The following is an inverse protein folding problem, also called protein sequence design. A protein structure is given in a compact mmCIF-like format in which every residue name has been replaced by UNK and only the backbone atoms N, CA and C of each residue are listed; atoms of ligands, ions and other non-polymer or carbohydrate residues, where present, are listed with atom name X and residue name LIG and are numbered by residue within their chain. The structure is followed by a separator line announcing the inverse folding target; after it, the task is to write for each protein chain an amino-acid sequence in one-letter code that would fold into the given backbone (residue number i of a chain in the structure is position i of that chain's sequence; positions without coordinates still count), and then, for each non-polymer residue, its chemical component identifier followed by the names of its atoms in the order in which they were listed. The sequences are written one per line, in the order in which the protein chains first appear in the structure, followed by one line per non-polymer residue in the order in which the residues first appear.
data_IF_695346614541
#
_entry.id   IF_695346614541
#
_cell.length_a   1.000
_cell.length_b   1.000
_cell.length_c   1.000
_cell.angle_alpha   90.00
_cell.angle_beta   90.00
_cell.angle_gamma   90.00
#
_symmetry.space_group_name_H-M   'P 1'
#
loop_
_entity.id
_entity.type
_entity.pdbx_description
1 polymer ?
#
# COMPACT_ATOMS: atom_id res chain seq x y z
N UNK A 1 34.29 35.43 -22.25
CA UNK A 1 34.47 33.55 -21.98
C UNK A 1 33.92 33.41 -20.52
N UNK A 2 34.79 33.88 -19.58
CA UNK A 2 34.46 33.65 -18.25
C UNK A 2 32.81 33.40 -17.39
N UNK A 3 32.23 34.24 -18.27
CA UNK A 3 30.45 34.85 -18.08
C UNK A 3 29.59 33.24 -18.39
N UNK A 4 29.77 32.53 -19.19
CA UNK A 4 29.36 31.71 -19.97
C UNK A 4 29.54 30.41 -19.50
N UNK A 5 30.86 30.43 -18.86
CA UNK A 5 31.24 29.12 -18.31
C UNK A 5 30.50 29.33 -16.87
N UNK A 6 30.61 29.97 -15.84
CA UNK A 6 30.05 30.14 -14.82
C UNK A 6 28.29 29.76 -14.93
N UNK A 7 27.52 29.69 -16.27
CA UNK A 7 26.32 30.19 -16.32
C UNK A 7 25.81 28.39 -16.84
N UNK A 8 27.10 27.61 -17.49
CA UNK A 8 27.29 26.21 -17.59
C UNK A 8 27.51 25.40 -16.42
N UNK A 9 28.35 25.88 -15.86
CA UNK A 9 28.26 25.27 -14.48
C UNK A 9 27.11 25.56 -13.29
N UNK A 10 26.44 26.46 -13.56
CA UNK A 10 25.15 27.11 -12.39
C UNK A 10 23.98 25.69 -13.25
N UNK A 11 24.19 25.66 -14.35
CA UNK A 11 22.81 25.29 -15.01
C UNK A 11 23.48 23.42 -14.27
N UNK A 12 24.38 22.76 -14.85
CA UNK A 12 24.72 21.41 -14.06
C UNK A 12 24.06 20.61 -12.87
N UNK A 13 24.01 21.51 -11.87
CA UNK A 13 23.55 21.56 -10.40
C UNK A 13 22.19 21.20 -10.03
N UNK A 14 21.04 21.51 -11.40
CA UNK A 14 20.11 21.16 -11.06
C UNK A 14 19.46 19.92 -11.33
N UNK A 15 20.67 18.64 -12.12
CA UNK A 15 19.82 17.32 -12.38
C UNK A 15 19.66 16.29 -11.06
N UNK A 16 20.09 16.51 -9.89
CA UNK A 16 20.31 15.38 -8.52
C UNK A 16 19.08 15.58 -7.83
N UNK A 17 17.99 15.94 -8.76
CA UNK A 17 16.62 15.92 -8.01
C UNK A 17 16.04 14.19 -8.04
N UNK A 18 16.19 14.21 -7.54
CA UNK A 18 16.04 12.26 -7.15
C UNK A 18 14.30 12.28 -5.84
N UNK A 19 13.61 12.23 -6.52
CA UNK A 19 12.60 12.34 -5.98
C UNK A 19 12.44 11.10 -5.21
N UNK A 20 13.28 10.87 -3.85
CA UNK A 20 12.39 9.39 -3.18
C UNK A 20 10.64 9.80 -3.10
N UNK A 21 10.26 8.68 -3.48
CA UNK A 21 8.68 8.49 -3.30
C UNK A 21 8.74 7.53 -1.92
N UNK A 22 8.73 8.10 -0.90
CA UNK A 22 8.47 7.12 0.35
C UNK A 22 7.32 6.74 0.16
N UNK A 23 6.83 5.42 -0.07
CA UNK A 23 5.72 5.13 0.24
C UNK A 23 5.59 4.72 1.74
N UNK A 24 3.99 5.07 1.97
CA UNK A 24 3.85 5.35 3.53
C UNK A 24 2.80 4.32 3.16
N UNK A 25 2.25 3.70 4.50
CA UNK A 25 1.15 3.22 4.80
C UNK A 25 0.20 4.06 5.19
N UNK A 26 -0.84 3.85 4.53
CA UNK A 26 -1.92 5.42 5.14
C UNK A 26 -3.53 5.02 5.07
N UNK A 27 -4.27 5.41 5.81
CA UNK A 27 -5.57 5.19 5.63
C UNK A 27 -6.19 6.40 6.76
N UNK A 28 -7.23 6.68 6.11
CA UNK A 28 -8.03 7.96 6.58
C UNK A 28 -9.68 7.75 6.58
N UNK A 29 -9.82 6.07 6.66
CA UNK A 29 -11.05 5.39 6.59
C UNK A 29 -11.71 5.48 7.84
N UNK A 30 -13.02 5.69 8.61
CA UNK A 30 -13.51 5.18 9.48
C UNK A 30 -14.21 3.51 9.67
N UNK A 31 -13.18 3.32 11.01
CA UNK A 31 -13.27 1.79 11.58
C UNK A 31 -14.31 1.34 10.98
N UNK A 32 -15.42 1.18 11.15
CA UNK A 32 -16.86 0.68 10.30
C UNK A 32 -16.93 0.21 8.83
N UNK A 33 -15.99 1.12 8.03
CA UNK A 33 -15.71 0.31 6.46
C UNK A 33 -14.80 -0.04 6.33
N UNK A 34 -13.86 -0.06 7.00
CA UNK A 34 -12.65 -0.74 6.67
C UNK A 34 -12.62 -2.64 7.09
N UNK A 35 -13.54 -2.83 7.89
CA UNK A 35 -13.46 -4.62 7.84
C UNK A 35 -14.31 -4.56 6.72
N UNK A 36 -14.96 -4.51 5.56
CA UNK A 36 -15.32 -5.21 4.64
C UNK A 36 -13.69 -5.34 3.94
N UNK A 37 -13.59 -3.94 3.37
CA UNK A 37 -12.21 -3.41 2.76
C UNK A 37 -11.44 -5.09 2.96
N UNK A 38 -11.15 -4.68 4.78
CA UNK A 38 -10.08 -5.67 4.68
C UNK A 38 -10.16 -6.81 4.67
N UNK A 39 -10.84 -7.32 4.70
CA UNK A 39 -11.54 -8.46 4.25
C UNK A 39 -11.42 -9.30 2.86
N UNK A 40 -11.99 -8.12 1.80
CA UNK A 40 -11.96 -8.61 0.50
C UNK A 40 -10.26 -8.19 -0.17
N UNK A 41 -9.64 -7.33 0.84
CA UNK A 41 -8.15 -7.64 0.65
C UNK A 41 -7.64 -8.78 0.95
N UNK A 42 -7.81 -9.11 2.10
CA UNK A 42 -6.95 -10.59 2.73
C UNK A 42 -7.85 -11.74 1.81
N UNK A 43 -8.50 -11.91 1.44
CA UNK A 43 -8.80 -13.18 0.60
C UNK A 43 -8.59 -12.90 -1.02
N UNK A 44 -7.86 -11.60 -1.70
CA UNK A 44 -7.23 -11.10 -2.78
C UNK A 44 -6.26 -11.57 -2.49
N UNK A 45 -5.12 -11.32 -1.12
CA UNK A 45 -4.01 -12.03 -1.09
C UNK A 45 -3.92 -13.61 -0.85
N UNK A 46 -4.56 -14.09 0.03
CA UNK A 46 -4.91 -15.52 0.25
C UNK A 46 -5.28 -16.02 -1.54
N UNK A 47 -5.50 -15.70 -2.52
CA UNK A 47 -5.78 -16.09 -3.65
C UNK A 47 -4.81 -16.18 -4.61
N UNK A 48 -3.67 -15.09 -4.41
CA UNK A 48 -2.43 -14.84 -5.39
C UNK A 48 -1.29 -15.18 -4.78
N UNK A 49 -1.54 -15.21 -3.35
CA UNK A 49 -0.09 -15.71 -2.34
C UNK A 49 -0.30 -16.56 -1.53
N UNK A 50 -0.39 -18.08 -1.84
CA UNK A 50 -0.82 -19.01 -0.59
C UNK A 50 0.22 -18.72 0.91
N UNK A 51 -0.26 -18.60 1.94
CA UNK A 51 0.22 -18.69 3.04
C UNK A 51 1.40 -19.64 3.51
N UNK A 52 1.00 -20.74 2.68
CA UNK A 52 2.31 -22.07 3.05
C UNK A 52 3.32 -21.42 2.22
N UNK A 53 3.61 -20.46 1.58
CA UNK A 53 4.91 -20.13 0.98
C UNK A 53 5.37 -18.60 0.88
N UNK A 54 4.35 -17.53 1.63
CA UNK A 54 4.49 -16.60 1.60
C UNK A 54 4.84 -15.80 3.01
N UNK A 55 5.70 -14.86 3.02
CA UNK A 55 5.59 -14.33 4.02
C UNK A 55 5.93 -12.71 3.80
N UNK A 56 5.22 -11.95 4.65
CA UNK A 56 5.09 -10.18 4.12
C UNK A 56 6.16 -9.62 5.26
N UNK A 57 6.19 -8.40 4.68
CA UNK A 57 7.31 -7.67 5.30
C UNK A 57 6.57 -6.24 5.55
N UNK A 58 6.33 -5.59 6.42
CA UNK A 58 5.43 -4.35 6.27
C UNK A 58 6.30 -2.85 6.95
N UNK A 59 7.09 -1.97 6.02
CA UNK A 59 7.98 -0.86 6.92
C UNK A 59 7.42 0.05 6.01
N UNK A 60 7.31 1.66 6.94
CA UNK A 60 7.29 1.57 8.19
C UNK A 60 6.12 0.21 8.74
N UNK A 61 6.16 -0.20 10.50
CA UNK A 61 5.27 -0.65 10.49
C UNK A 61 3.52 0.15 10.72
N UNK A 62 2.43 -0.78 10.79
CA UNK A 62 1.16 -0.12 10.37
C UNK A 62 0.65 0.46 12.08
N UNK A 63 0.59 2.13 11.64
CA UNK A 63 0.06 2.82 13.10
C UNK A 63 -1.53 3.44 12.54
N UNK A 64 -2.11 2.71 11.84
CA UNK A 64 -3.89 2.93 11.57
C UNK A 64 -4.36 1.33 11.93
N UNK A 65 -5.81 1.91 12.22
CA UNK A 65 -6.80 0.62 12.05
C UNK A 65 -6.83 -0.50 11.06
N UNK A 66 -6.49 0.11 10.01
CA UNK A 66 -6.62 -0.30 8.70
C UNK A 66 -5.71 -1.32 8.42
N UNK A 67 -4.33 -1.06 8.70
CA UNK A 67 -3.34 -1.54 9.02
C UNK A 67 -2.85 -2.96 9.91
N UNK A 68 -3.30 -2.25 11.16
CA UNK A 68 -3.36 -3.28 12.43
C UNK A 68 -4.18 -4.47 11.79
N UNK A 69 -5.40 -4.20 11.45
CA UNK A 69 -6.23 -5.41 11.40
C UNK A 69 -6.06 -6.38 10.04
N UNK A 70 -5.92 -5.32 8.58
CA UNK A 70 -4.58 -6.23 8.10
C UNK A 70 -3.83 -7.12 8.31
N UNK A 71 -2.41 -6.85 9.15
CA UNK A 71 -1.87 -7.71 9.89
C UNK A 71 -2.48 -8.38 10.64
N UNK A 72 -3.05 -8.42 11.57
CA UNK A 72 -3.67 -9.36 12.52
C UNK A 72 -4.51 -10.51 11.59
N UNK A 73 -5.29 -9.84 10.75
CA UNK A 73 -6.27 -10.89 9.61
C UNK A 73 -5.19 -11.75 8.23
N UNK A 74 -4.52 -11.38 8.17
CA UNK A 74 -3.05 -12.25 7.35
C UNK A 74 -2.62 -13.50 8.48
N UNK A 75 -1.74 -12.46 9.76
CA UNK A 75 -1.75 -13.80 10.87
C UNK A 75 -2.50 -14.75 10.91
N UNK A 76 -3.65 -14.51 11.32
CA UNK A 76 -4.79 -15.83 11.40
C UNK A 76 -5.01 -16.64 10.18
N UNK A 77 -4.86 -15.60 8.91
CA UNK A 77 -4.70 -16.98 7.76
C UNK A 77 -3.35 -17.40 7.57
N UNK A 78 -2.49 -18.06 8.74
CA UNK A 78 -0.99 -18.20 8.87
C UNK A 78 0.16 -17.51 8.00
N UNK A 79 -0.07 -16.15 7.32
CA UNK A 79 1.10 -15.90 7.22
C UNK A 79 2.13 -15.43 8.36
N UNK A 80 3.10 -15.58 7.63
CA UNK A 80 4.75 -14.67 8.79
C UNK A 80 4.10 -13.31 8.27
N UNK A 81 4.20 -12.13 9.36
CA UNK A 81 4.17 -10.98 8.69
C UNK A 81 5.14 -10.27 9.74
N UNK A 82 5.99 -9.57 9.20
CA UNK A 82 7.00 -9.03 9.78
C UNK A 82 7.47 -7.36 9.72
N UNK A 83 6.67 -6.93 10.99
CA UNK A 83 6.78 -5.54 11.41
C UNK A 83 8.30 -4.80 11.76
N UNK A 84 9.48 -5.33 12.11
CA UNK A 84 10.67 -4.77 12.38
C UNK A 84 11.45 -3.74 11.64
N UNK A 85 11.97 -2.80 12.69
CA UNK A 85 12.80 -2.15 11.65
C UNK A 85 13.98 -2.45 10.73
N UNK A 86 14.36 -3.50 11.13
CA UNK A 86 15.56 -4.62 10.42
C UNK A 86 14.50 -5.64 9.69
N UNK A 87 14.98 -5.82 8.16
CA UNK A 87 14.41 -6.94 7.73
C UNK A 87 14.72 -8.29 8.20
N UNK A 88 13.95 -8.67 9.00
CA UNK A 88 14.65 -10.26 9.83
C UNK A 88 14.09 -11.21 8.78
N UNK A 89 13.48 -11.62 7.50
CA UNK A 89 13.08 -12.83 7.23
C UNK A 89 13.86 -11.96 5.24
N UNK A 90 14.89 -12.49 4.75
CA UNK A 90 15.29 -12.26 3.35
C UNK A 90 14.37 -12.47 2.34
N UNK A 91 13.70 -13.60 2.74
CA UNK A 91 12.72 -13.85 1.45
C UNK A 91 11.33 -13.43 1.99
N UNK A 92 10.65 -12.74 2.81
CA UNK A 92 9.43 -11.98 3.01
C UNK A 92 9.15 -10.93 2.18
N UNK A 93 8.21 -10.88 1.53
CA UNK A 93 7.94 -9.82 0.00
C UNK A 93 7.08 -8.50 0.53
N UNK A 94 7.73 -7.34 0.41
CA UNK A 94 7.35 -6.50 1.05
C UNK A 94 5.95 -5.60 0.41
N UNK A 95 4.95 -5.65 1.62
CA UNK A 95 4.14 -5.05 1.69
C UNK A 95 3.19 -3.70 2.22
N UNK A 96 2.99 -2.89 0.63
CA UNK A 96 2.38 -1.35 1.68
C UNK A 96 0.74 -1.36 1.38
N UNK A 97 0.31 -0.83 1.98
CA UNK A 97 -1.02 -0.51 1.61
C UNK A 97 -1.58 1.28 1.82
N UNK A 98 -2.44 1.64 0.71
CA UNK A 98 -3.35 2.80 0.87
C UNK A 98 -4.72 2.84 0.90
N UNK A 99 -5.41 3.42 1.64
CA UNK A 99 -6.43 3.47 1.72
C UNK A 99 -7.33 4.59 1.76
N UNK A 100 -7.46 5.35 0.58
CA UNK A 100 -8.07 6.95 0.59
C UNK A 100 -9.50 7.02 -0.04
N UNK A 101 -9.98 7.82 0.50
CA UNK A 101 -11.41 8.61 0.41
C UNK A 101 -11.46 10.07 -0.38
N UNK A 102 -12.30 9.59 -1.17
CA UNK A 102 -12.68 11.09 -2.92
C UNK A 102 -13.19 11.92 -1.94
N UNK A 103 -12.55 13.29 -1.98
CA UNK A 103 -13.01 14.55 -1.67
C UNK A 103 -14.21 14.64 -1.89
N UNK A 104 -14.89 14.08 -3.21
CA UNK A 104 -16.02 14.76 -3.97
C UNK A 104 -16.64 13.56 -4.04
N UNK A 105 -16.97 12.51 -3.85
CA UNK A 105 -17.83 11.56 -3.68
C UNK A 105 -17.74 10.51 -2.47
N UNK A 106 -18.48 9.57 -2.39
CA UNK A 106 -18.57 8.09 -1.46
C UNK A 106 -17.83 7.17 -1.77
N UNK A 107 -16.86 7.12 -2.15
CA UNK A 107 -15.67 6.35 -2.99
C UNK A 107 -14.38 6.16 -2.49
N UNK A 108 -14.26 5.24 -1.88
CA UNK A 108 -12.98 4.28 -1.45
C UNK A 108 -12.17 3.83 -2.27
N UNK A 109 -10.61 4.13 -2.13
CA UNK A 109 -9.64 3.38 -2.71
C UNK A 109 -8.99 2.43 -2.03
N UNK A 110 -8.45 1.16 -2.31
CA UNK A 110 -7.68 0.41 -1.72
C UNK A 110 -6.98 -0.14 -2.58
N UNK A 111 -5.49 0.37 -2.47
CA UNK A 111 -4.41 0.03 -3.01
C UNK A 111 -3.00 -0.85 -2.01
N UNK A 112 -2.60 -1.79 -2.72
CA UNK A 112 -1.77 -2.43 -1.64
C UNK A 112 -0.58 -3.38 -3.14
N UNK A 113 0.52 -2.65 -2.62
CA UNK A 113 1.88 -3.14 -2.83
C UNK A 113 2.65 -4.63 -2.93
N UNK A 114 2.32 -5.73 -3.39
CA UNK A 114 3.19 -6.40 -3.31
C UNK A 114 3.98 -6.88 -4.06
N UNK A 115 6.04 -6.54 -3.48
CA UNK A 115 6.53 -6.41 -4.20
C UNK A 115 6.58 -5.30 -5.43
N UNK A 116 6.52 -5.89 -6.85
CA UNK A 116 6.74 -5.11 -7.47
C UNK A 116 5.53 -5.08 -8.11
N UNK A 117 4.09 -5.74 -7.30
CA UNK A 117 2.80 -5.78 -8.32
C UNK A 117 2.14 -5.10 -7.73
N UNK A 118 1.44 -3.96 -7.91
CA UNK A 118 0.02 -3.49 -7.39
C UNK A 118 -1.26 -3.80 -7.61
N UNK A 119 -2.21 -3.96 -6.69
CA UNK A 119 -3.44 -4.82 -6.35
C UNK A 119 -4.31 -3.61 -6.09
N UNK A 120 -5.48 -3.14 -6.96
CA UNK A 120 -6.05 -2.22 -6.90
C UNK A 120 -7.94 -2.37 -6.49
N UNK A 121 -8.56 -1.61 -5.73
CA UNK A 121 -9.56 -1.97 -5.56
C UNK A 121 -10.75 -0.50 -5.56
N UNK A 122 -11.64 -0.34 -5.78
CA UNK A 122 -12.55 0.57 -5.68
C UNK A 122 -14.05 0.32 -4.51
N UNK A 123 -14.59 1.29 -3.86
CA UNK A 123 -15.66 0.98 -3.72
C UNK A 123 -16.66 1.64 -3.31
N UNK A 124 -17.66 1.54 -3.20
CA UNK A 124 -18.82 2.81 -3.05
C UNK A 124 -19.49 2.59 -1.74
N UNK A 125 -19.63 3.79 -1.21
CA UNK A 125 -20.53 3.85 0.15
C UNK A 125 -21.79 4.46 0.19
N UNK A 126 -22.84 3.76 -0.17
CA UNK A 126 -24.25 4.04 -0.17
C UNK A 126 -25.51 2.83 0.29
N UNK A 127 -26.29 4.11 0.84
CA UNK A 127 -27.54 3.30 1.92
C UNK A 127 -26.78 2.46 2.85
N UNK A 128 -26.06 3.40 3.40
CA UNK A 128 -25.44 2.48 4.96
C UNK A 128 -24.46 1.42 5.06
N UNK A 129 -23.93 0.99 3.62
CA UNK A 129 -23.41 -0.05 3.23
C UNK A 129 -22.19 0.12 2.09
N UNK A 130 -20.95 -0.42 2.49
CA UNK A 130 -19.69 -0.20 1.55
C UNK A 130 -20.06 -1.50 0.60
N UNK A 131 -19.93 -1.07 -0.70
CA UNK A 131 -19.82 -2.08 -2.13
C UNK A 131 -18.97 -2.18 -2.73
N UNK A 132 -17.79 -3.07 -3.25
CA UNK A 132 -17.31 -3.20 -3.91
C UNK A 132 -17.44 -2.65 -5.18
N UNK A 133 -16.83 -2.24 -5.87
CA UNK A 133 -17.17 -1.27 -7.52
C UNK A 133 -15.88 -2.19 -8.24
N UNK A 134 -16.44 -3.50 -9.24
CA UNK A 134 -15.67 -4.48 -10.06
C UNK A 134 -14.92 -5.18 -9.28
N UNK A 135 -13.74 -5.60 -10.20
CA UNK A 135 -12.72 -6.63 -9.71
C UNK A 135 -11.48 -5.85 -9.01
N UNK A 136 -10.63 -6.58 -8.59
CA UNK A 136 -9.41 -6.05 -8.56
C UNK A 136 -8.75 -5.84 -9.47
N UNK A 137 -8.10 -4.86 -9.60
CA UNK A 137 -7.24 -5.09 -10.68
C UNK A 137 -5.77 -5.08 -10.13
N UNK A 138 -5.06 -5.88 -11.14
CA UNK A 138 -3.41 -6.03 -10.88
C UNK A 138 -2.94 -5.27 -12.21
N UNK A 139 -1.46 -4.88 -11.48
CA UNK A 139 -0.67 -4.30 -12.42
C UNK A 139 0.96 -4.70 -12.32
N UNK A 140 1.39 -5.08 -13.06
CA UNK A 140 3.27 -5.24 -12.91
C UNK A 140 3.94 -3.92 -12.94
#
# INVERSE_FOLDING_TARGET
MMRHLFILLLCAMNLFGCAQVSIQNYSSTPVNLNQKMIQDTIAQLVSLYPPAHTGFYIQPPANDLFGISLIEGLRKKGYSVDESTSRGNRNAIALHYVVDKSNKSALYHVIVLVGKQSLSRAYQFKNGTLKPLGFWVRKE
#
